data_IF_777372945505
#
_entry.id   IF_777372945505
#
_cell.length_a   1.000
_cell.length_b   1.000
_cell.length_c   1.000
_cell.angle_alpha   90.00
_cell.angle_beta   90.00
_cell.angle_gamma   90.00
#
_symmetry.space_group_name_H-M   'P 1'
#
loop_
_entity.id
_entity.type
_entity.pdbx_description
1 polymer ?
#
# COMPACT_ATOMS: atom_id res chain seq x y z
N UNK A 1 9.28 9.19 1.93
CA UNK A 1 8.84 8.56 3.54
C UNK A 1 7.85 8.80 3.89
N UNK A 2 7.46 9.99 3.70
CA UNK A 2 6.30 10.91 4.34
C UNK A 2 4.53 10.31 4.16
N UNK A 3 5.25 9.51 2.08
CA UNK A 3 3.59 8.80 1.73
C UNK A 3 3.53 7.82 2.21
N UNK A 4 4.44 6.63 2.41
CA UNK A 4 4.49 5.80 3.68
C UNK A 4 3.66 5.90 4.72
N UNK A 5 4.13 6.70 5.02
CA UNK A 5 3.72 7.27 6.45
C UNK A 5 2.31 7.47 6.70
N UNK A 6 1.86 8.59 5.86
CA UNK A 6 0.73 8.54 5.54
C UNK A 6 0.04 7.71 5.27
N UNK A 7 -0.12 6.78 4.46
CA UNK A 7 -0.51 5.53 4.04
C UNK A 7 -0.92 4.42 5.38
N UNK A 8 -0.17 4.47 6.31
CA UNK A 8 -0.11 3.79 7.51
C UNK A 8 -0.52 4.19 8.58
N UNK A 9 -1.28 5.27 8.63
CA UNK A 9 -1.83 6.36 9.95
C UNK A 9 -2.96 5.14 10.70
N UNK A 10 -3.47 4.42 9.79
CA UNK A 10 -4.37 3.44 10.51
C UNK A 10 -4.50 2.27 9.43
N UNK A 11 -5.23 1.45 10.08
CA UNK A 11 -6.33 0.17 8.79
C UNK A 11 -7.38 0.48 8.11
N UNK A 12 -8.10 0.35 7.05
CA UNK A 12 -8.68 0.55 6.49
C UNK A 12 -8.47 -0.06 5.17
N UNK A 13 -9.90 -0.02 4.08
CA UNK A 13 -9.58 -0.66 3.01
C UNK A 13 -8.53 -0.42 2.20
N UNK A 14 -8.13 1.21 2.25
CA UNK A 14 -7.06 1.67 1.17
C UNK A 14 -5.88 2.16 2.11
N UNK A 15 -5.52 1.56 3.10
CA UNK A 15 -4.23 1.27 3.71
C UNK A 15 -2.78 0.33 2.93
N UNK A 16 -2.06 0.65 2.76
CA UNK A 16 -0.88 0.20 2.58
C UNK A 16 -0.72 -1.13 2.77
N UNK A 17 -0.69 -2.06 1.56
CA UNK A 17 -0.40 -3.06 2.05
C UNK A 17 0.89 -4.07 1.64
N UNK A 18 1.45 -3.61 -0.19
CA UNK A 18 2.42 -3.73 -0.03
C UNK A 18 3.38 -2.99 -0.77
N UNK A 19 4.48 -2.88 -0.77
CA UNK A 19 5.91 -1.69 -1.57
C UNK A 19 6.73 -2.60 -2.16
N UNK A 20 6.47 -2.22 -3.26
CA UNK A 20 7.49 -2.60 -4.73
C UNK A 20 8.60 -1.59 -4.76
N UNK A 21 9.64 -2.21 -4.89
CA UNK A 21 11.13 -1.13 -4.44
C UNK A 21 12.10 -1.62 -5.56
N UNK A 22 12.23 -0.70 -6.45
CA UNK A 22 12.92 -0.96 -7.29
C UNK A 22 14.63 -1.82 -6.89
N UNK A 23 14.93 -2.92 -7.35
CA UNK A 23 16.24 -3.63 -6.54
C UNK A 23 17.49 -3.49 -6.36
N UNK A 24 17.37 -2.13 -8.06
CA UNK A 24 19.22 -1.49 -7.38
C UNK A 24 19.08 -0.35 -6.82
N UNK A 25 17.55 0.18 -6.41
CA UNK A 25 17.97 1.19 -5.34
C UNK A 25 17.32 0.65 -3.90
N UNK A 26 17.15 -0.67 -3.88
CA UNK A 26 16.34 -1.46 -2.50
C UNK A 26 17.54 -1.13 -1.06
N UNK A 27 18.82 -1.07 -1.54
CA UNK A 27 19.80 -0.62 0.09
C UNK A 27 19.53 1.15 0.48
N UNK A 28 18.93 1.87 -0.22
CA UNK A 28 19.03 3.08 0.10
C UNK A 28 17.30 3.19 0.54
N UNK A 29 16.57 2.42 -0.50
CA UNK A 29 14.84 2.83 -0.03
C UNK A 29 14.78 2.18 1.19
N UNK A 30 14.98 0.78 1.76
CA UNK A 30 14.36 0.29 2.67
C UNK A 30 14.75 0.94 4.08
N UNK A 31 15.40 1.21 4.19
CA UNK A 31 16.17 1.75 5.74
C UNK A 31 15.14 3.39 5.97
N UNK A 32 14.72 3.82 4.79
CA UNK A 32 13.36 5.25 4.74
C UNK A 32 12.11 4.35 4.77
N UNK A 33 12.17 3.34 4.47
CA UNK A 33 10.54 2.87 4.28
C UNK A 33 10.43 2.39 5.90
N UNK A 34 11.15 1.71 6.18
CA UNK A 34 11.31 1.44 7.36
C UNK A 34 10.90 2.31 8.66
N UNK A 35 11.78 3.16 8.55
CA UNK A 35 11.87 4.91 8.90
C UNK A 35 10.56 5.14 9.28
N UNK A 36 9.91 5.60 7.87
CA UNK A 36 8.69 5.99 7.51
C UNK A 36 7.79 5.36 8.32
N UNK A 37 7.37 3.47 8.19
CA UNK A 37 6.56 3.00 8.86
C UNK A 37 6.99 3.22 10.33
N UNK A 38 8.17 3.34 10.86
CA UNK A 38 7.86 3.09 12.39
C UNK A 38 7.40 4.41 12.98
N UNK A 39 7.63 5.78 12.14
CA UNK A 39 6.88 7.10 12.82
C UNK A 39 5.41 7.13 12.29
N UNK A 40 4.80 6.57 11.59
CA UNK A 40 3.48 5.96 11.31
C UNK A 40 2.70 5.40 12.88
N UNK A 41 4.10 4.97 13.11
CA UNK A 41 3.42 3.87 14.41
C UNK A 41 3.51 4.29 15.69
N UNK A 42 4.66 5.75 15.89
CA UNK A 42 5.03 6.20 17.41
C UNK A 42 4.16 6.34 18.03
N UNK A 43 2.57 7.19 17.40
CA UNK A 43 1.56 7.86 18.54
C UNK A 43 1.31 6.67 18.76
N UNK A 44 1.02 5.23 18.64
CA UNK A 44 0.48 4.43 19.21
C UNK A 44 1.41 3.97 20.04
N UNK A 45 2.47 4.20 20.31
CA UNK A 45 3.64 3.55 21.50
C UNK A 45 4.29 2.10 20.65
N UNK A 46 4.32 2.04 19.48
CA UNK A 46 4.73 0.44 18.93
C UNK A 46 5.57 0.94 17.89
N UNK A 47 5.94 -0.18 16.91
CA UNK A 47 6.67 0.08 16.17
C UNK A 47 5.61 -1.09 14.96
N UNK A 48 6.35 -0.98 13.66
CA UNK A 48 5.84 -1.16 12.39
C UNK A 48 6.57 -3.11 12.22
N UNK A 49 5.47 -3.88 11.53
CA UNK A 49 6.08 -4.70 11.21
C UNK A 49 5.88 -5.24 9.86
N UNK A 50 7.28 -6.01 8.94
CA UNK A 50 7.02 -6.03 7.85
C UNK A 50 7.31 -7.40 7.00
N UNK A 51 6.81 -7.51 6.21
CA UNK A 51 6.84 -9.13 5.80
C UNK A 51 7.58 -8.70 4.03
N UNK A 52 9.05 -9.29 3.91
CA UNK A 52 9.53 -9.43 3.12
C UNK A 52 9.76 -10.78 2.19
N UNK A 53 10.87 -10.55 1.29
CA UNK A 53 11.94 -12.08 0.83
C UNK A 53 12.74 -11.93 2.01
N UNK A 54 13.55 -13.84 1.54
CA UNK A 54 14.98 -13.75 2.29
C UNK A 54 15.98 -12.67 1.73
N UNK A 55 15.83 -12.36 0.54
CA UNK A 55 16.70 -11.49 -0.32
C UNK A 55 17.10 -10.17 0.37
N UNK A 56 15.20 -9.56 0.41
CA UNK A 56 15.44 -8.17 1.16
C UNK A 56 15.86 -8.00 2.41
N UNK A 57 15.98 -8.90 3.35
CA UNK A 57 15.94 -8.89 4.75
C UNK A 57 16.84 -8.46 5.00
N UNK A 58 18.12 -8.37 4.49
CA UNK A 58 19.65 -8.19 5.05
C UNK A 58 20.02 -6.69 4.47
N UNK A 59 18.96 -6.09 4.04
CA UNK A 59 18.89 -4.61 4.06
C UNK A 59 17.88 -3.79 5.01
N UNK A 60 17.68 -4.49 5.79
CA UNK A 60 16.96 -3.53 6.94
C UNK A 60 17.61 -3.21 7.62
N UNK A 61 17.72 -2.55 8.65
CA UNK A 61 18.16 -1.58 9.61
C UNK A 61 18.03 -2.58 11.01
N UNK A 62 16.65 -2.94 11.26
CA UNK A 62 15.89 -3.36 12.42
C UNK A 62 15.16 -4.58 12.28
N UNK A 63 16.29 -5.42 12.89
CA UNK A 63 15.33 -7.34 12.63
C UNK A 63 14.98 -7.81 13.79
N UNK A 64 15.18 -6.59 14.94
CA UNK A 64 15.03 -7.56 16.50
C UNK A 64 13.62 -8.03 16.64
N UNK A 65 12.92 -8.62 17.83
CA UNK A 65 11.80 -8.95 17.98
C UNK A 65 11.11 -7.35 18.55
N UNK A 66 10.09 -7.35 17.99
CA UNK A 66 8.70 -6.22 18.52
C UNK A 66 7.48 -6.79 19.39
N UNK A 67 7.31 -6.07 20.21
CA UNK A 67 5.56 -6.47 20.77
C UNK A 67 4.46 -6.21 19.68
N UNK A 68 4.08 -6.79 19.48
CA UNK A 68 2.79 -6.97 18.09
C UNK A 68 1.71 -7.40 19.33
N UNK A 69 -0.05 -6.47 19.02
CA UNK A 69 -0.51 -6.30 19.60
C UNK A 69 -1.59 -7.24 18.42
N UNK A 70 -2.25 -8.29 19.10
CA UNK A 70 -3.19 -9.46 18.06
C UNK A 70 -4.78 -9.50 18.47
N UNK A 71 -5.32 -9.25 18.07
CA UNK A 71 -6.59 -9.39 18.21
C UNK A 71 -7.09 -10.70 19.65
N UNK A 72 -6.32 -11.55 19.66
CA UNK A 72 -5.76 -12.53 20.87
C UNK A 72 -5.33 -12.51 21.97
N UNK A 73 -4.24 -11.33 21.84
CA UNK A 73 -3.21 -10.55 22.89
C UNK A 73 -2.35 -10.18 22.30
N UNK A 74 -1.29 -10.06 23.09
CA UNK A 74 0.25 -9.14 23.21
C UNK A 74 1.14 -10.76 22.79
N UNK A 75 2.15 -10.29 21.78
CA UNK A 75 3.10 -11.07 21.65
C UNK A 75 4.60 -10.54 21.24
N UNK A 76 5.39 -10.91 21.64
CA UNK A 76 6.81 -10.62 21.28
C UNK A 76 6.91 -11.17 19.96
N UNK A 77 7.00 -10.79 18.65
CA UNK A 77 6.97 -11.08 17.07
C UNK A 77 8.19 -10.58 16.51
N UNK A 78 9.08 -11.35 15.10
CA UNK A 78 9.83 -10.42 14.65
C UNK A 78 9.75 -9.36 13.67
N UNK A 79 10.03 -8.00 13.90
CA UNK A 79 9.81 -7.22 13.37
C UNK A 79 9.67 -6.92 12.16
N UNK A 80 10.67 -7.66 11.35
CA UNK A 80 10.85 -8.41 9.86
C UNK A 80 11.37 -9.77 9.77
N UNK A 81 10.42 -10.14 9.62
CA UNK A 81 9.81 -11.48 8.85
C UNK A 81 9.92 -11.82 6.86
N UNK A 82 10.88 -12.71 7.34
CA UNK A 82 11.19 -13.19 5.79
C UNK A 82 10.92 -14.73 5.47
N UNK A 83 9.73 -14.70 4.87
CA UNK A 83 8.99 -16.10 4.51
C UNK A 83 9.57 -16.69 3.50
N UNK A 84 10.12 -17.62 2.69
CA UNK A 84 10.02 -18.22 1.49
C UNK A 84 9.12 -18.53 0.68
N UNK A 85 7.55 -18.62 1.70
CA UNK A 85 6.31 -19.05 0.70
C UNK A 85 5.46 -17.62 0.92
N UNK A 86 6.02 -16.35 1.05
CA UNK A 86 5.42 -15.46 0.68
C UNK A 86 4.17 -14.83 0.12
N UNK A 87 3.14 -14.82 0.62
CA UNK A 87 2.10 -14.45 -0.20
C UNK A 87 1.54 -13.00 -0.23
N UNK A 88 2.02 -12.18 -1.62
CA UNK A 88 1.59 -10.63 -2.06
C UNK A 88 -0.08 -10.43 -1.38
N UNK A 89 -0.57 -11.92 -2.03
CA UNK A 89 -2.26 -11.20 -1.61
C UNK A 89 -2.73 -11.16 -0.34
N UNK A 90 -1.79 -11.69 0.77
CA UNK A 90 -1.89 -11.62 2.17
C UNK A 90 -1.96 -10.05 2.45
N UNK A 91 -3.28 -9.87 3.09
CA UNK A 91 -4.31 -8.24 3.59
C UNK A 91 -3.76 -8.58 5.07
N UNK A 92 -2.84 -7.65 5.69
CA UNK A 92 -2.81 -7.93 6.90
C UNK A 92 -3.87 -6.88 7.82
N UNK A 93 -4.46 -7.75 8.57
CA UNK A 93 -5.22 -7.16 9.45
C UNK A 93 -4.88 -6.44 11.33
N UNK A 94 -4.66 -5.60 11.15
CA UNK A 94 -4.05 -5.02 12.36
C UNK A 94 -4.65 -3.24 13.03
N UNK A 95 -4.83 -3.20 14.35
CA UNK A 95 -5.39 -1.92 15.15
C UNK A 95 -4.33 -0.94 16.13
N UNK A 96 -3.20 -1.75 15.66
CA UNK A 96 -2.25 -1.18 16.75
C UNK A 96 -0.58 -0.97 15.66
N UNK A 97 0.11 -1.99 15.43
CA UNK A 97 1.19 -2.04 14.67
C UNK A 97 1.06 -2.18 13.12
N UNK A 98 1.46 -1.55 12.36
CA UNK A 98 1.24 -1.30 11.23
C UNK A 98 2.32 -2.54 10.68
N UNK A 99 1.37 -3.24 9.99
CA UNK A 99 1.98 -4.44 9.01
C UNK A 99 1.53 -4.41 7.27
N UNK A 100 2.76 -4.83 7.09
CA UNK A 100 2.79 -4.45 5.28
C UNK A 100 3.60 -5.39 4.67
N UNK A 101 3.95 -5.33 3.42
CA UNK A 101 4.59 -6.36 2.24
C UNK A 101 5.99 -5.66 1.97
N UNK A 102 7.04 -5.76 1.79
CA UNK A 102 7.66 -4.86 1.15
C UNK A 102 8.51 -6.42 0.00
N UNK A 103 8.64 -6.10 -1.51
CA UNK A 103 9.09 -7.13 -2.47
C UNK A 103 9.95 -5.65 -2.70
N UNK A 104 11.25 -6.27 -4.10
CA UNK A 104 11.81 -6.03 -4.88
C UNK A 104 11.26 -6.35 -6.08
N UNK A 105 11.57 -5.16 -6.97
CA UNK A 105 11.39 -5.96 -8.22
C UNK A 105 12.75 -5.18 -9.28
N UNK A 106 12.37 -5.71 -10.60
CA UNK A 106 13.75 -5.42 -11.24
C UNK A 106 12.99 -3.74 -12.29
N UNK A 107 11.91 -4.15 -12.63
CA UNK A 107 10.92 -3.22 -13.17
C UNK A 107 9.82 -2.53 -12.66
N UNK A 108 9.07 -1.81 -13.50
CA UNK A 108 8.05 -1.05 -13.10
C UNK A 108 7.15 -1.94 -13.49
N UNK A 109 7.23 -2.60 -14.86
CA UNK A 109 5.87 -3.66 -15.14
C UNK A 109 6.23 -4.73 -14.51
N UNK A 110 7.10 -5.01 -13.80
CA UNK A 110 6.84 -6.34 -13.06
C UNK A 110 6.12 -5.95 -11.37
N UNK A 111 5.98 -4.83 -11.12
CA UNK A 111 4.88 -4.39 -10.39
C UNK A 111 4.14 -3.84 -10.75
N UNK A 112 3.68 -3.92 -11.59
CA UNK A 112 1.96 -4.10 -12.54
C UNK A 112 1.69 -5.24 -12.94
N UNK A 113 2.86 -6.47 -13.02
CA UNK A 113 2.13 -7.56 -12.96
C UNK A 113 1.76 -8.38 -11.82
N UNK A 114 2.78 -8.17 -10.79
CA UNK A 114 1.89 -8.37 -9.14
C UNK A 114 1.41 -7.71 -8.94
N UNK A 115 0.79 -6.78 -8.60
CA UNK A 115 -0.88 -5.35 -8.50
C UNK A 115 -1.56 -6.47 -9.52
N UNK A 116 -1.44 -6.43 -10.64
CA UNK A 116 -2.66 -7.68 -11.26
C UNK A 116 -3.02 -8.88 -10.64
N UNK A 117 -2.32 -9.62 -10.45
CA UNK A 117 -1.94 -10.84 -9.97
C UNK A 117 -2.55 -10.94 -8.51
N UNK A 118 -2.10 -10.17 -7.27
CA UNK A 118 -2.17 -10.41 -6.49
C UNK A 118 -2.60 -9.28 -4.67
N UNK A 119 -3.09 -8.17 -6.05
CA UNK A 119 -3.58 -6.93 -4.83
C UNK A 119 -5.34 -7.35 -5.31
N UNK A 120 -6.13 -6.74 -4.31
CA UNK A 120 -7.74 -6.65 -4.66
C UNK A 120 -7.80 -5.39 -6.08
N UNK A 121 -7.08 -5.00 -6.37
CA UNK A 121 -6.79 -4.22 -7.57
C UNK A 121 -7.81 -3.00 -7.22
N UNK A 122 -7.37 -2.21 -6.59
CA UNK A 122 -8.50 -1.68 -5.63
C UNK A 122 -7.65 0.22 -6.13
N UNK A 123 -6.37 0.20 -5.09
CA UNK A 123 -5.71 1.48 -5.19
C UNK A 123 -4.01 0.99 -5.52
N UNK A 124 -3.44 1.71 -6.08
CA UNK A 124 -2.14 2.23 -6.66
C UNK A 124 -1.24 3.19 -7.09
N UNK A 125 -0.33 3.51 -6.21
CA UNK A 125 0.73 4.69 -5.98
C UNK A 125 1.80 4.31 -6.78
N UNK A 126 2.16 5.20 -7.67
CA UNK A 126 3.33 5.48 -8.59
C UNK A 126 4.57 6.50 -7.59
N UNK A 127 5.25 5.74 -7.18
CA UNK A 127 6.64 7.21 -6.56
C UNK A 127 7.75 6.90 -7.71
N UNK A 128 7.46 7.87 -8.36
CA UNK A 128 8.52 8.19 -9.74
C UNK A 128 8.74 9.79 -9.77
N UNK A 129 9.77 9.77 -10.38
CA UNK A 129 10.20 11.29 -11.30
C UNK A 129 10.06 10.83 -12.87
N UNK A 130 9.74 9.72 -13.23
CA UNK A 130 10.09 9.61 -14.67
C UNK A 130 8.56 9.40 -14.94
N UNK A 131 8.03 10.31 -15.74
CA UNK A 131 6.63 10.26 -16.36
C UNK A 131 6.35 8.93 -16.78
N UNK A 132 6.93 7.78 -17.74
CA UNK A 132 6.82 6.96 -17.90
C UNK A 132 6.69 5.69 -17.06
N UNK A 133 7.03 5.81 -15.83
CA UNK A 133 6.85 4.86 -15.04
C UNK A 133 5.27 4.86 -14.49
N UNK A 134 4.94 6.46 -14.71
CA UNK A 134 3.50 6.67 -14.16
C UNK A 134 2.48 6.17 -15.53
N UNK A 135 2.43 6.64 -16.72
CA UNK A 135 2.02 6.08 -17.94
C UNK A 135 1.63 4.75 -18.18
N UNK A 136 3.03 3.94 -17.40
CA UNK A 136 3.05 2.37 -17.51
C UNK A 136 1.99 1.44 -16.32
N UNK A 137 2.32 2.69 -15.37
CA UNK A 137 1.31 1.81 -14.06
C UNK A 137 -0.16 2.61 -14.65
N UNK A 138 -0.78 3.59 -15.02
CA UNK A 138 -1.67 4.03 -15.65
C UNK A 138 -2.65 3.08 -16.59
N UNK A 139 -1.57 2.72 -17.55
CA UNK A 139 -2.16 1.74 -18.25
C UNK A 139 -2.18 0.02 -18.24
N UNK A 140 -1.00 -0.02 -17.43
CA UNK A 140 -1.10 -1.56 -16.66
C UNK A 140 -1.64 -1.93 -15.81
N UNK A 141 -2.24 -0.83 -14.71
CA UNK A 141 -2.95 -1.33 -13.76
C UNK A 141 -4.33 -1.93 -13.38
N UNK A 142 -5.12 -2.38 -13.44
CA UNK A 142 -6.51 -3.32 -13.03
C UNK A 142 -6.85 -2.47 -11.93
N UNK A 143 -6.94 -0.95 -11.98
CA UNK A 143 -7.37 -0.76 -10.73
C UNK A 143 -7.73 0.93 -10.86
N UNK A 144 -9.28 1.07 -10.31
CA UNK A 144 -9.93 2.31 -10.55
C UNK A 144 -9.21 3.43 -10.02
N UNK A 145 -8.30 3.33 -8.86
CA UNK A 145 -7.53 4.36 -8.93
C UNK A 145 -6.16 3.99 -8.56
N UNK A 146 -5.43 5.51 -9.52
CA UNK A 146 -4.23 5.28 -9.82
C UNK A 146 -3.73 6.73 -9.34
N UNK A 147 -2.59 6.69 -8.72
CA UNK A 147 -1.96 8.14 -8.14
C UNK A 147 -0.55 8.13 -7.78
N UNK A 148 0.23 9.34 -7.40
CA UNK A 148 1.11 9.20 -7.30
C UNK A 148 1.53 10.09 -5.63
N UNK A 149 0.80 9.53 -5.01
CA UNK A 149 0.85 9.98 -3.20
C UNK A 149 0.65 8.88 -2.20
N UNK A 150 0.30 9.47 -1.17
CA UNK A 150 -0.63 8.04 -0.35
C UNK A 150 -1.46 7.56 -0.53
N UNK A 151 -1.98 6.00 -0.06
CA UNK A 151 -3.10 5.46 -0.43
C UNK A 151 -4.38 5.90 -0.07
N UNK A 152 -4.09 6.99 0.99
CA UNK A 152 -5.54 7.23 1.59
C UNK A 152 -6.19 8.53 1.30
N UNK A 153 -5.79 9.33 0.01
CA UNK A 153 -6.42 9.88 -0.50
C UNK A 153 -7.93 9.96 -1.47
N UNK A 154 -7.99 8.74 -1.31
CA UNK A 154 -9.64 8.25 -2.18
C UNK A 154 -10.24 8.43 -1.18
N UNK A 155 -10.70 8.10 0.47
CA UNK A 155 -11.23 8.23 1.31
C UNK A 155 -12.28 9.67 1.25
N UNK A 156 -13.43 9.25 1.36
CA UNK A 156 -14.67 10.31 1.16
C UNK A 156 -14.61 11.02 -0.35
N UNK A 157 -15.10 12.17 -0.04
CA UNK A 157 -15.04 13.04 -1.32
C UNK A 157 -14.02 13.93 -2.25
N UNK A 158 -13.06 13.89 -1.26
CA UNK A 158 -11.81 14.14 -2.13
C UNK A 158 -11.50 14.16 -3.69
N UNK A 159 -11.66 13.44 -4.23
CA UNK A 159 -11.39 13.23 -5.42
C UNK A 159 -12.30 13.44 -6.55
N UNK A 160 -13.76 13.03 -6.29
CA UNK A 160 -14.84 12.89 -6.74
C UNK A 160 -16.13 13.65 -6.40
N UNK A 161 -15.83 15.62 -5.27
CA UNK A 161 -16.55 15.81 -4.89
C UNK A 161 -17.89 15.24 -4.70
N UNK A 162 -18.00 14.05 -4.58
CA UNK A 162 -19.11 13.39 -4.20
C UNK A 162 -19.07 12.37 -3.15
N UNK A 163 -20.38 11.94 -2.55
CA UNK A 163 -20.34 10.63 -1.36
C UNK A 163 -19.55 9.61 -1.91
N UNK A 164 -18.35 8.89 -1.34
CA UNK A 164 -18.09 8.10 -2.45
C UNK A 164 -17.70 6.73 -1.11
N UNK A 165 -18.48 6.02 -1.17
CA UNK A 165 -18.30 4.43 -0.83
C UNK A 165 -17.12 3.81 -0.92
N UNK A 166 -16.00 4.24 -0.98
CA UNK A 166 -15.04 3.24 -1.28
C UNK A 166 -14.13 1.91 -0.76
N UNK A 167 -15.60 1.10 -1.13
CA UNK A 167 -15.57 -0.70 -0.44
C UNK A 167 -15.14 -1.17 -2.29
N UNK A 168 -14.06 -1.72 -1.78
CA UNK A 168 -13.67 -3.40 -3.13
C UNK A 168 -14.53 -4.24 -3.03
N UNK A 169 -15.08 -4.34 -4.05
CA UNK A 169 -16.10 -5.57 -3.87
C UNK A 169 -15.72 -7.06 -4.85
N UNK A 170 -15.03 -7.09 -3.95
CA UNK A 170 -14.45 -8.81 -3.74
C UNK A 170 -15.41 -9.42 -4.55
N UNK A 171 -15.47 -10.55 -4.95
CA UNK A 171 -16.87 -11.41 -5.52
C UNK A 171 -15.75 -12.52 -6.30
N UNK A 172 -15.56 -13.98 -5.75
CA UNK A 172 -14.83 -15.04 -6.72
C UNK A 172 -12.85 -14.33 -6.91
N UNK A 173 -12.63 -13.63 -6.07
CA UNK A 173 -11.26 -13.07 -6.49
C UNK A 173 -11.33 -12.41 -7.73
N UNK A 174 -12.28 -11.59 -7.60
CA UNK A 174 -12.14 -10.44 -8.74
C UNK A 174 -13.05 -9.32 -8.08
N UNK A 175 -12.80 -7.85 -8.30
CA UNK A 175 -13.31 -6.59 -8.26
C UNK A 175 -14.09 -7.00 -9.26
N UNK A 176 -15.68 -6.63 -9.32
CA UNK A 176 -16.62 -6.75 -9.87
C UNK A 176 -17.10 -5.09 -10.26
N UNK A 177 -17.26 -4.42 -9.61
CA UNK A 177 -17.41 -2.68 -10.03
C UNK A 177 -17.26 -2.57 -8.33
N UNK A 178 -16.02 -0.50 -8.73
CA UNK A 178 -16.60 -0.24 -7.30
C UNK A 178 -18.10 0.15 -7.16
N UNK A 179 -18.25 -0.29 -6.04
CA UNK A 179 -20.18 0.32 -5.10
C UNK A 179 -19.61 1.86 -5.15
N UNK A 180 -19.53 2.65 -6.03
CA UNK A 180 -20.13 4.46 -5.66
C UNK A 180 -21.62 3.67 -5.52
N UNK A 181 -21.85 4.87 -4.84
CA UNK A 181 -23.72 5.12 -5.06
C UNK A 181 -23.97 5.31 -6.65
N UNK A 182 -24.13 3.89 -6.90
CA UNK A 182 -25.09 4.09 -8.27
C UNK A 182 -25.85 5.11 -8.67
N UNK A 183 -25.89 6.40 -8.73
CA UNK A 183 -27.03 7.33 -9.07
C UNK A 183 -27.27 6.79 -10.90
N UNK A 184 -28.55 7.14 -11.10
CA UNK A 184 -28.83 6.59 -12.21
C UNK A 184 -27.90 6.81 -13.49
N UNK A 185 -27.43 8.06 -13.69
CA UNK A 185 -26.66 7.62 -14.56
C UNK A 185 -25.74 7.01 -14.50
N UNK A 186 -25.05 6.87 -13.74
CA UNK A 186 -23.69 5.75 -13.70
C UNK A 186 -23.86 4.54 -14.46
N UNK A 187 -23.69 4.35 -15.91
CA UNK A 187 -23.83 3.48 -16.71
C UNK A 187 -22.48 3.59 -16.70
N UNK A 188 -21.35 4.48 -16.36
CA UNK A 188 -19.70 4.88 -16.43
C UNK A 188 -19.00 4.15 -15.21
N UNK A 189 -18.16 2.90 -15.10
CA UNK A 189 -17.33 3.25 -14.80
C UNK A 189 -16.10 4.28 -14.29
N UNK A 190 -15.66 4.84 -13.37
CA UNK A 190 -14.98 6.17 -13.47
C UNK A 190 -13.41 5.50 -12.69
N UNK A 191 -12.06 6.05 -13.61
CA UNK A 191 -11.27 5.83 -13.18
C UNK A 191 -10.53 6.86 -13.01
N UNK A 192 -9.96 7.19 -12.10
CA UNK A 192 -8.94 8.33 -11.37
C UNK A 192 -7.67 7.92 -11.72
N UNK A 193 -7.00 9.43 -12.24
CA UNK A 193 -5.61 9.36 -11.83
C UNK A 193 -5.31 10.75 -10.76
N UNK A 194 -4.66 10.57 -10.00
CA UNK A 194 -4.32 11.92 -8.93
C UNK A 194 -2.88 12.34 -8.92
N UNK A 195 -2.56 13.67 -8.86
CA UNK A 195 -1.08 14.32 -8.73
C UNK A 195 -1.40 14.59 -7.41
N UNK A 196 -0.60 14.20 -6.63
CA UNK A 196 -0.13 15.16 -5.41
C UNK A 196 1.02 16.12 -5.64
N UNK A 197 0.61 17.27 -6.07
CA UNK A 197 1.64 18.49 -5.76
C UNK A 197 2.04 19.30 -4.82
N UNK A 198 1.12 18.98 -3.72
CA UNK A 198 1.24 19.52 -2.41
C UNK A 198 1.61 18.07 -1.32
N UNK A 199 3.08 17.95 -1.21
CA UNK A 199 3.76 17.03 -0.22
C UNK A 199 3.32 17.09 1.29
N UNK A 200 2.81 18.31 1.95
CA UNK A 200 2.24 18.17 2.94
C UNK A 200 0.79 18.04 2.76
N UNK A 201 -0.21 17.71 2.45
CA UNK A 201 -1.39 17.27 2.41
C UNK A 201 -1.70 16.01 3.16
N UNK A 202 -2.24 16.20 3.97
CA UNK A 202 -3.12 15.20 5.22
C UNK A 202 -4.22 15.18 5.13
N UNK A 203 -4.70 13.84 5.31
CA UNK A 203 -6.09 14.18 5.74
C UNK A 203 -6.54 13.85 7.10
#
# INVERSE_FOLDING_TARGET
SSVVEASLDRKVCNTLNVICLPRNRAAALVPVVQDAADRAAISRGVEARIHTTPEALALFPRTDVTRVVRADGTRMEERVSADGDLDPSHEFEWETNPEFTVLLVDSVTEAVELFNEHSPRFIVSCLSADPHDHDTVWSGCDAPFVGDGFTRWVDGQFALLRPELGLSNWQNGRLFARSGILSGDSGYSVRLRAHQSDPSLRR
#
